data_IF_226489720816
#
_entry.id   IF_226489720816
#
_cell.length_a   1.000
_cell.length_b   1.000
_cell.length_c   1.000
_cell.angle_alpha   90.00
_cell.angle_beta   90.00
_cell.angle_gamma   90.00
#
_symmetry.space_group_name_H-M   'P 1'
#
loop_
_entity.id
_entity.type
_entity.pdbx_description
1 polymer ?
#
# COMPACT_ATOMS: atom_id res chain seq x y z
N UNK A 1 -34.42 -26.92 -33.82
CA UNK A 1 -33.78 -27.15 -32.16
C UNK A 1 -32.48 -26.83 -31.95
N UNK A 2 -32.07 -27.45 -32.52
CA UNK A 2 -30.20 -27.55 -31.77
C UNK A 2 -29.66 -25.88 -32.06
N UNK A 3 -29.67 -25.66 -33.41
CA UNK A 3 -29.12 -24.08 -33.67
C UNK A 3 -29.35 -23.13 -32.84
N UNK A 4 -31.11 -23.48 -31.96
CA UNK A 4 -31.28 -22.00 -31.17
C UNK A 4 -30.91 -22.51 -30.14
N UNK A 5 -30.90 -24.01 -29.58
CA UNK A 5 -30.04 -24.29 -28.37
C UNK A 5 -28.80 -23.62 -28.22
N UNK A 6 -27.79 -23.78 -29.40
CA UNK A 6 -26.67 -23.03 -29.40
C UNK A 6 -26.42 -22.15 -29.18
N UNK A 7 -27.28 -21.32 -30.38
CA UNK A 7 -27.10 -20.32 -30.06
C UNK A 7 -27.34 -19.39 -28.46
N UNK A 8 -28.69 -19.50 -27.75
CA UNK A 8 -28.83 -19.71 -26.27
C UNK A 8 -28.17 -19.87 -25.35
N UNK A 9 -27.14 -20.97 -25.43
CA UNK A 9 -25.71 -21.47 -24.76
C UNK A 9 -24.61 -20.38 -24.85
N UNK A 10 -24.41 -20.03 -26.24
CA UNK A 10 -23.33 -18.90 -26.49
C UNK A 10 -23.38 -17.70 -25.84
N UNK A 11 -25.06 -17.13 -26.20
CA UNK A 11 -25.17 -15.86 -25.18
C UNK A 11 -25.30 -16.26 -23.59
N UNK A 12 -25.66 -17.19 -23.31
CA UNK A 12 -25.68 -17.50 -21.56
C UNK A 12 -23.70 -17.20 -21.15
N UNK A 13 -22.92 -18.23 -22.30
CA UNK A 13 -21.49 -17.77 -21.65
C UNK A 13 -21.08 -16.71 -21.74
N UNK A 14 -21.37 -15.77 -22.82
CA UNK A 14 -21.36 -14.49 -23.03
C UNK A 14 -21.52 -13.80 -21.98
N UNK A 15 -22.55 -13.44 -21.20
CA UNK A 15 -23.12 -12.71 -19.86
C UNK A 15 -22.79 -13.11 -19.19
N UNK A 16 -21.92 -14.63 -18.48
CA UNK A 16 -21.01 -14.92 -17.53
C UNK A 16 -20.09 -14.19 -17.56
N UNK A 17 -19.21 -14.05 -18.50
CA UNK A 17 -17.96 -13.77 -18.43
C UNK A 17 -17.68 -11.78 -18.35
N UNK A 18 -19.09 -10.74 -18.11
CA UNK A 18 -19.18 -9.59 -17.87
C UNK A 18 -19.18 -9.49 -16.45
N UNK A 19 -18.93 -10.51 -15.37
CA UNK A 19 -19.27 -10.67 -13.97
C UNK A 19 -17.74 -9.91 -13.13
N UNK A 20 -16.66 -10.32 -13.53
CA UNK A 20 -15.16 -10.68 -13.13
C UNK A 20 -15.14 -8.54 -12.69
N UNK A 21 -15.16 -8.63 -11.95
CA UNK A 21 -15.18 -7.18 -11.31
C UNK A 21 -13.81 -7.19 -10.24
N UNK A 22 -12.85 -7.08 -10.43
CA UNK A 22 -11.17 -6.91 -10.42
C UNK A 22 -11.54 -5.83 -8.99
N UNK A 23 -11.39 -6.52 -7.65
CA UNK A 23 -11.40 -5.56 -6.49
C UNK A 23 -10.27 -4.97 -6.41
N UNK A 24 -10.48 -3.66 -6.50
CA UNK A 24 -9.35 -2.89 -6.30
C UNK A 24 -8.98 -3.35 -4.74
N UNK A 25 -6.94 -3.76 -4.77
CA UNK A 25 -6.35 -4.08 -3.22
C UNK A 25 -6.02 -2.50 -2.78
N UNK A 26 -6.48 -2.54 -1.49
CA UNK A 26 -6.19 -1.46 -1.02
C UNK A 26 -5.17 -2.18 -0.07
N UNK A 27 -3.84 -1.40 -0.02
CA UNK A 27 -2.95 -1.54 1.18
C UNK A 27 -3.20 -1.33 2.63
N UNK A 28 -2.70 -1.86 3.43
CA UNK A 28 -3.26 -1.83 5.05
C UNK A 28 -2.78 -0.40 5.44
N UNK A 29 -1.68 0.19 4.64
CA UNK A 29 -0.94 1.31 5.22
C UNK A 29 -2.18 2.71 4.83
N UNK A 30 -2.70 2.39 3.55
CA UNK A 30 -3.72 3.45 2.86
C UNK A 30 -4.86 3.47 3.86
N UNK A 31 -5.08 2.40 4.46
CA UNK A 31 -6.30 2.25 5.79
C UNK A 31 -5.93 3.26 7.06
N UNK A 32 -5.88 4.32 6.85
CA UNK A 32 -5.34 5.27 8.14
C UNK A 32 -6.77 5.60 8.81
N UNK A 33 -8.08 5.51 8.14
CA UNK A 33 -9.35 5.72 9.26
C UNK A 33 -9.04 4.16 10.38
N UNK A 34 -8.39 3.31 10.12
CA UNK A 34 -8.88 1.89 11.01
C UNK A 34 -7.69 1.81 11.89
N UNK A 35 -6.49 2.65 11.65
CA UNK A 35 -5.40 2.46 12.71
C UNK A 35 -4.99 3.52 12.96
N UNK A 36 -5.38 5.34 12.26
CA UNK A 36 -4.46 6.47 13.15
C UNK A 36 -4.95 6.53 14.55
N UNK A 37 -6.47 5.92 15.22
CA UNK A 37 -6.55 6.46 16.01
C UNK A 37 -5.58 5.86 17.07
N UNK A 38 -5.09 4.79 16.37
CA UNK A 38 -4.08 3.80 17.89
C UNK A 38 -2.82 4.60 18.19
N UNK A 39 -2.08 5.29 17.15
CA UNK A 39 -1.25 5.93 17.27
C UNK A 39 -0.98 7.52 17.93
N UNK A 40 -2.20 8.31 18.16
CA UNK A 40 -2.58 9.41 18.46
C UNK A 40 -2.19 9.43 20.00
N UNK A 41 -1.15 10.76 20.13
CA UNK A 41 -0.82 10.48 21.45
C UNK A 41 0.15 9.37 22.01
N UNK A 42 0.87 9.17 20.90
CA UNK A 42 1.65 7.87 21.33
C UNK A 42 2.58 8.84 20.29
N UNK A 43 4.22 7.96 20.91
CA UNK A 43 5.90 8.69 20.20
C UNK A 43 5.95 7.15 19.20
N UNK A 44 5.79 7.30 18.23
CA UNK A 44 6.01 6.46 17.24
C UNK A 44 7.34 6.30 16.57
N UNK A 45 7.71 4.91 16.41
CA UNK A 45 8.76 4.46 15.70
C UNK A 45 7.88 3.87 14.37
N UNK A 46 8.72 4.28 13.29
CA UNK A 46 8.94 3.38 12.21
C UNK A 46 9.69 2.83 11.73
N UNK A 47 9.46 1.19 11.29
CA UNK A 47 10.26 0.06 10.37
C UNK A 47 9.83 0.34 9.09
N UNK A 48 10.38 0.50 8.02
CA UNK A 48 10.37 0.97 6.62
C UNK A 48 11.40 0.87 6.03
N UNK A 49 11.30 0.97 4.21
CA UNK A 49 11.77 1.59 3.13
C UNK A 49 11.63 2.19 2.12
N UNK A 50 12.00 2.55 1.42
CA UNK A 50 11.63 3.16 0.42
C UNK A 50 10.46 3.00 -0.93
N UNK A 51 9.81 1.44 -0.18
CA UNK A 51 8.51 1.60 -1.14
C UNK A 51 7.28 1.36 -0.20
N UNK A 52 7.84 1.56 1.48
CA UNK A 52 6.56 2.14 2.71
C UNK A 52 5.80 3.14 2.00
N UNK A 53 5.33 3.30 1.17
CA UNK A 53 4.12 4.24 0.21
C UNK A 53 3.13 4.27 0.53
N UNK A 54 1.73 5.34 0.85
CA UNK A 54 1.02 5.79 0.70
C UNK A 54 0.46 6.33 -0.95
N UNK A 55 -0.36 6.21 -1.88
CA UNK A 55 0.07 6.59 -3.01
C UNK A 55 1.04 6.48 -3.32
N UNK A 56 1.57 8.46 -3.52
CA UNK A 56 2.52 8.82 -4.05
C UNK A 56 3.81 9.33 -2.63
N UNK A 57 3.08 9.41 -1.53
CA UNK A 57 3.57 10.12 -0.65
C UNK A 57 4.42 8.92 0.51
N UNK A 58 5.21 8.70 0.56
CA UNK A 58 6.34 7.90 1.87
C UNK A 58 5.61 8.38 3.10
N UNK A 59 5.20 7.02 4.19
CA UNK A 59 4.64 6.30 4.97
C UNK A 59 4.85 7.39 6.43
N UNK A 60 6.06 7.87 6.25
CA UNK A 60 6.54 8.85 7.37
C UNK A 60 5.93 10.22 7.18
N UNK A 61 6.34 10.38 6.08
CA UNK A 61 5.37 12.08 5.39
C UNK A 61 3.96 11.69 5.60
N UNK A 62 2.97 10.72 5.29
CA UNK A 62 1.70 10.69 5.69
C UNK A 62 1.55 10.62 6.95
N UNK A 63 2.34 9.72 7.83
CA UNK A 63 1.80 10.31 9.42
C UNK A 63 2.14 11.53 9.65
N UNK A 64 3.11 12.07 9.32
CA UNK A 64 3.93 13.55 10.59
C UNK A 64 2.41 14.52 9.66
N UNK A 65 2.28 14.41 8.30
CA UNK A 65 1.32 16.16 7.94
C UNK A 65 -0.29 14.92 8.46
N UNK A 66 -0.15 13.82 9.34
CA UNK A 66 -1.57 13.65 9.59
C UNK A 66 -1.56 13.79 11.50
N UNK A 67 -0.12 14.62 11.61
CA UNK A 67 -0.47 15.13 13.02
C UNK A 67 0.50 13.52 14.48
N UNK A 68 0.97 13.05 13.83
CA UNK A 68 1.39 11.19 14.03
C UNK A 68 3.05 12.41 14.41
N UNK A 69 3.08 11.81 16.31
CA UNK A 69 4.72 12.28 16.62
C UNK A 69 5.59 10.68 16.44
N UNK A 70 5.86 10.80 15.10
CA UNK A 70 7.11 9.91 14.31
C UNK A 70 8.36 9.97 14.87
N UNK A 71 9.09 9.90 16.03
CA UNK A 71 10.18 9.96 17.16
C UNK A 71 11.62 9.20 16.26
N UNK A 72 11.35 8.64 15.39
CA UNK A 72 12.61 7.22 15.16
C UNK A 72 12.04 6.64 13.42
N UNK A 73 12.97 6.51 13.01
CA UNK A 73 12.64 5.45 11.72
C UNK A 73 13.84 4.16 11.72
N UNK A 74 13.31 3.16 11.37
CA UNK A 74 14.62 2.37 11.59
C UNK A 74 14.01 1.68 10.11
N UNK A 75 15.66 1.35 9.32
CA UNK A 75 15.49 1.38 7.70
C UNK A 75 16.36 0.16 7.42
N UNK A 76 16.32 -1.28 6.78
CA UNK A 76 17.06 -2.11 6.20
C UNK A 76 18.06 -1.32 5.29
N UNK A 77 18.52 -1.86 4.38
CA UNK A 77 19.48 -1.65 3.37
C UNK A 77 18.69 -0.57 2.50
N UNK A 78 19.40 0.61 1.66
CA UNK A 78 19.40 1.76 0.80
C UNK A 78 19.02 2.86 2.34
N UNK A 79 18.55 2.62 3.49
CA UNK A 79 17.70 4.17 4.02
C UNK A 79 16.62 3.57 3.53
N UNK A 80 15.59 4.44 4.45
CA UNK A 80 14.06 4.47 4.38
C UNK A 80 13.56 5.49 3.01
N UNK A 81 14.62 6.17 2.71
CA UNK A 81 14.61 7.14 1.51
C UNK A 81 15.14 6.49 0.07
N UNK A 82 15.75 5.30 -0.05
CA UNK A 82 16.24 4.23 -1.13
C UNK A 82 17.58 5.05 -1.66
N UNK A 83 17.83 5.94 -0.77
CA UNK A 83 19.48 7.28 -1.36
C UNK A 83 20.67 6.30 -1.06
N UNK A 84 20.89 5.18 -0.57
CA UNK A 84 22.17 4.38 -0.59
C UNK A 84 22.52 3.32 -1.29
N UNK A 85 23.25 3.29 -2.10
CA UNK A 85 23.43 1.94 -2.92
C UNK A 85 23.82 0.65 -2.18
N UNK A 86 23.40 -0.86 -2.74
CA UNK A 86 23.50 -1.65 -2.03
C UNK A 86 24.97 -2.21 -1.58
N UNK A 87 24.64 -2.52 0.00
CA UNK A 87 26.28 -3.00 0.77
C UNK A 87 26.45 -1.89 1.34
N UNK A 88 26.13 -0.37 0.61
CA UNK A 88 26.39 1.17 1.30
C UNK A 88 26.18 1.00 2.72
N UNK A 89 27.12 1.47 4.00
CA UNK A 89 26.97 1.80 5.00
C UNK A 89 25.54 2.60 5.14
N UNK A 90 24.87 2.66 6.09
CA UNK A 90 23.99 3.70 6.31
C UNK A 90 24.00 4.38 7.67
N UNK A 91 24.61 5.32 8.24
CA UNK A 91 24.86 6.06 9.02
C UNK A 91 23.36 6.48 9.87
N UNK A 92 23.71 6.67 10.45
CA UNK A 92 22.37 7.44 11.46
C UNK A 92 22.50 8.30 11.34
N UNK A 93 21.46 9.69 11.09
CA UNK A 93 20.94 10.51 10.65
C UNK A 93 19.81 11.84 11.11
N UNK A 94 19.43 12.53 10.78
CA UNK A 94 18.38 13.62 10.68
C UNK A 94 17.77 13.45 9.26
N UNK A 95 16.63 13.34 8.94
CA UNK A 95 15.39 13.29 7.73
C UNK A 95 15.26 15.11 7.81
#
# INVERSE_FOLDING_TARGET
>A
MIAKIKQIICISLFLFTFSAQAQKLVLAAERTDVYLHHLENKKVCVVGNQTSMIANTHLVDSLLSLGIDVVKVFSPEHGFRGKADAGAIIEDGID
#
